data_IF_456313050665
#
_entry.id   IF_456313050665
#
_cell.length_a   1.000
_cell.length_b   1.000
_cell.length_c   1.000
_cell.angle_alpha   90.00
_cell.angle_beta   90.00
_cell.angle_gamma   90.00
#
_symmetry.space_group_name_H-M   'P 1'
#
loop_
_entity.id
_entity.type
_entity.pdbx_description
1 polymer ?
#
# COMPACT_ATOMS: atom_id res chain seq x y z
N UNK A 1 10.13 20.51 -23.81
CA UNK A 1 8.41 20.52 -23.52
C UNK A 1 7.92 19.87 -25.01
N UNK A 2 6.58 18.77 -24.14
CA UNK A 2 6.56 18.10 -25.33
C UNK A 2 5.01 18.41 -25.97
N UNK A 3 4.47 18.21 -26.69
CA UNK A 3 2.92 18.33 -27.21
C UNK A 3 2.24 17.27 -26.80
N UNK A 4 1.04 17.45 -26.71
CA UNK A 4 0.01 16.26 -26.06
C UNK A 4 -0.73 15.93 -25.43
N UNK A 5 -1.31 14.84 -25.04
CA UNK A 5 -2.08 14.44 -24.06
C UNK A 5 -0.85 14.13 -22.63
N UNK A 6 -1.26 14.67 -22.20
CA UNK A 6 -0.04 14.52 -20.98
C UNK A 6 0.29 13.47 -20.30
N UNK A 7 -0.63 12.61 -19.99
CA UNK A 7 -0.33 10.98 -19.36
C UNK A 7 0.43 10.01 -20.46
N UNK A 8 -0.28 10.56 -21.79
CA UNK A 8 0.82 9.35 -23.02
C UNK A 8 1.69 10.15 -22.80
N UNK A 9 2.65 11.34 -23.22
CA UNK A 9 3.85 12.06 -23.22
C UNK A 9 4.94 11.08 -21.85
N UNK A 10 3.87 11.66 -20.65
CA UNK A 10 4.65 11.15 -19.78
C UNK A 10 4.86 9.96 -19.80
N UNK A 11 3.92 8.98 -20.05
CA UNK A 11 4.25 7.15 -20.06
C UNK A 11 5.02 6.83 -21.40
N UNK A 12 5.04 7.66 -22.65
CA UNK A 12 6.42 7.77 -23.38
C UNK A 12 7.38 8.36 -23.15
N UNK A 13 7.60 9.04 -22.13
CA UNK A 13 9.31 9.31 -21.21
C UNK A 13 9.72 8.26 -20.36
N UNK A 14 8.69 7.89 -19.70
CA UNK A 14 9.36 6.47 -19.16
C UNK A 14 9.73 5.31 -19.50
N UNK A 15 8.96 4.70 -20.93
CA UNK A 15 9.45 3.90 -21.77
C UNK A 15 10.76 4.39 -22.15
N UNK A 16 11.07 5.52 -22.50
CA UNK A 16 12.52 5.71 -23.23
C UNK A 16 13.88 6.26 -21.97
N UNK A 17 13.10 6.43 -20.94
CA UNK A 17 14.04 6.71 -19.54
C UNK A 17 14.36 5.63 -18.91
N UNK A 18 13.78 4.88 -19.04
CA UNK A 18 13.44 3.79 -17.84
C UNK A 18 13.75 4.63 -16.08
N UNK A 19 12.89 5.63 -15.85
CA UNK A 19 13.37 5.52 -14.31
C UNK A 19 12.97 4.19 -13.06
N UNK A 20 13.76 4.41 -12.46
CA UNK A 20 13.31 3.05 -10.89
C UNK A 20 11.76 3.93 -10.79
N UNK A 21 12.00 5.82 -10.67
CA UNK A 21 10.72 5.84 -9.96
C UNK A 21 10.00 7.09 -10.71
N UNK A 22 8.64 7.29 -10.69
CA UNK A 22 8.39 8.38 -10.94
C UNK A 22 7.97 9.31 -9.80
N UNK A 23 7.50 10.74 -9.39
CA UNK A 23 7.00 11.73 -8.41
C UNK A 23 5.72 11.87 -9.42
N UNK A 24 4.32 12.28 -9.46
CA UNK A 24 3.74 12.76 -9.50
C UNK A 24 2.94 13.39 -8.36
N UNK A 25 1.99 14.44 -9.04
CA UNK A 25 0.98 14.96 -7.94
C UNK A 25 -0.01 13.87 -7.62
N UNK A 26 -0.87 14.01 -6.52
CA UNK A 26 -2.58 12.70 -6.64
C UNK A 26 -2.96 14.14 -7.63
N UNK A 27 -3.31 15.21 -7.47
CA UNK A 27 -4.68 16.27 -8.17
C UNK A 27 -3.51 17.05 -8.92
N UNK A 28 -4.12 17.45 -10.14
CA UNK A 28 -4.15 18.85 -11.12
C UNK A 28 -4.29 20.18 -11.15
N UNK A 29 -4.01 21.14 -11.79
CA UNK A 29 -4.84 22.64 -11.30
C UNK A 29 -6.04 22.48 -11.50
N UNK A 30 -6.68 21.66 -12.20
CA UNK A 30 -8.37 21.70 -11.85
C UNK A 30 -8.67 20.13 -11.30
N UNK A 31 -8.93 20.94 -9.69
CA UNK A 31 -9.85 19.60 -8.90
C UNK A 31 -11.30 19.72 -9.05
N UNK A 32 -11.66 18.18 -9.46
CA UNK A 32 -12.82 18.04 -9.74
C UNK A 32 -13.53 17.53 -8.57
N UNK A 33 -14.45 18.37 -7.54
CA UNK A 33 -15.19 17.95 -6.42
C UNK A 33 -15.54 16.61 -6.64
N UNK A 34 -14.97 15.77 -5.38
CA UNK A 34 -15.02 13.98 -5.56
C UNK A 34 -14.09 12.82 -6.05
N UNK A 35 -13.06 13.98 -6.45
CA UNK A 35 -11.76 12.79 -6.85
C UNK A 35 -10.89 13.18 -6.38
N UNK A 36 -9.78 12.03 -6.07
CA UNK A 36 -8.90 12.24 -4.68
C UNK A 36 -7.56 12.01 -6.03
N UNK A 37 -8.03 11.38 -6.78
CA UNK A 37 -6.67 11.20 -7.82
C UNK A 37 -7.30 11.86 -9.24
N UNK A 38 -6.29 12.30 -9.82
CA UNK A 38 -6.65 13.26 -11.29
C UNK A 38 -6.29 12.42 -12.40
N UNK A 39 -6.84 12.42 -13.29
CA UNK A 39 -6.92 11.66 -14.43
C UNK A 39 -4.89 11.21 -14.89
N UNK A 40 -4.38 11.84 -15.31
CA UNK A 40 -2.75 11.98 -15.40
C UNK A 40 -2.30 10.82 -14.21
N UNK A 41 -2.32 11.35 -12.76
CA UNK A 41 -2.31 9.92 -11.69
C UNK A 41 -2.54 8.90 -11.79
N UNK A 42 -3.89 8.89 -12.19
CA UNK A 42 -4.51 7.78 -12.49
C UNK A 42 -4.21 6.97 -13.22
N UNK A 43 -3.84 6.88 -14.18
CA UNK A 43 -3.61 6.91 -15.73
C UNK A 43 -1.91 6.22 -15.04
N UNK A 44 -0.94 7.05 -15.15
CA UNK A 44 0.16 6.33 -14.47
C UNK A 44 0.11 5.13 -13.40
N UNK A 45 -0.78 5.56 -12.64
CA UNK A 45 -1.00 4.17 -11.57
C UNK A 45 -1.12 2.79 -12.52
N UNK A 46 -2.33 3.30 -13.39
CA UNK A 46 -2.28 1.91 -14.26
C UNK A 46 -1.35 1.47 -15.10
N UNK A 47 -0.80 2.27 -15.96
CA UNK A 47 0.27 2.13 -17.08
C UNK A 47 1.67 2.07 -16.58
N UNK A 48 2.51 3.02 -15.71
CA UNK A 48 3.69 3.23 -15.58
C UNK A 48 4.47 1.51 -15.02
N UNK A 49 5.21 1.28 -16.00
CA UNK A 49 5.91 0.14 -15.61
C UNK A 49 6.85 -0.04 -14.43
N UNK A 50 7.38 1.36 -14.02
CA UNK A 50 8.13 1.36 -12.64
C UNK A 50 7.45 1.84 -11.33
N UNK A 51 8.09 2.14 -10.32
CA UNK A 51 7.63 2.52 -9.44
C UNK A 51 6.91 3.88 -9.03
N UNK A 52 6.14 4.08 -8.50
CA UNK A 52 5.28 5.29 -8.67
C UNK A 52 4.96 6.30 -7.31
N UNK A 53 5.66 7.14 -7.16
CA UNK A 53 5.58 8.21 -5.89
C UNK A 53 4.02 9.20 -5.75
N UNK A 54 2.97 8.98 -5.04
CA UNK A 54 1.97 9.74 -5.83
C UNK A 54 1.83 10.48 -4.27
N UNK A 55 2.32 12.20 -4.61
CA UNK A 55 2.02 13.79 -3.57
C UNK A 55 0.98 13.80 -3.82
N UNK A 56 0.07 14.53 -2.19
CA UNK A 56 -0.92 14.91 -2.60
C UNK A 56 -0.42 16.45 -2.20
N UNK A 57 -1.52 17.41 -2.63
CA UNK A 57 -0.88 18.74 -2.65
C UNK A 57 -0.10 19.54 -1.64
N UNK A 58 -0.66 19.47 -0.53
CA UNK A 58 0.00 19.79 0.92
C UNK A 58 0.99 18.82 1.63
N UNK A 59 2.30 18.66 1.44
CA UNK A 59 2.98 17.43 2.18
C UNK A 59 3.86 18.53 3.58
N UNK A 60 3.97 18.34 4.81
CA UNK A 60 4.34 18.62 5.66
C UNK A 60 5.87 17.97 5.76
N UNK A 61 7.11 18.75 5.60
CA UNK A 61 8.21 18.48 5.92
C UNK A 61 9.06 18.23 6.53
N UNK A 62 9.48 17.49 7.94
CA UNK A 62 9.95 17.79 9.11
C UNK A 62 10.41 16.90 10.22
N UNK A 63 11.83 16.51 10.35
CA UNK A 63 11.88 15.73 11.56
C UNK A 63 12.43 14.59 11.63
N UNK A 64 12.53 14.08 10.57
CA UNK A 64 12.72 12.37 9.86
C UNK A 64 11.29 11.80 9.44
N UNK A 65 11.23 11.30 8.40
CA UNK A 65 10.01 10.17 7.91
C UNK A 65 9.71 9.47 8.42
N UNK A 66 8.31 9.03 9.03
CA UNK A 66 7.58 8.27 9.90
C UNK A 66 6.82 7.22 8.86
N UNK A 67 6.99 6.32 8.32
CA UNK A 67 6.84 5.38 7.35
C UNK A 67 5.94 4.29 8.13
N UNK A 68 4.95 4.22 7.07
CA UNK A 68 3.89 3.16 7.28
C UNK A 68 4.46 2.31 5.94
N UNK A 69 4.78 0.74 6.29
CA UNK A 69 4.61 -0.21 5.33
C UNK A 69 3.95 -1.20 5.31
N UNK A 70 3.01 -0.99 4.28
CA UNK A 70 1.93 -2.17 3.93
C UNK A 70 1.99 -3.57 3.33
N UNK A 71 2.35 -4.58 4.19
CA UNK A 71 2.32 -5.86 3.48
C UNK A 71 1.50 -7.10 4.00
N UNK A 72 1.37 -8.02 2.79
CA UNK A 72 0.84 -9.08 2.73
C UNK A 72 1.11 -10.51 3.09
N UNK A 73 2.70 -10.32 2.81
CA UNK A 73 3.92 -11.23 1.76
C UNK A 73 4.47 -11.51 1.04
N UNK A 74 3.28 -11.16 0.22
CA UNK A 74 3.96 -11.09 -1.47
C UNK A 74 5.30 -10.43 -1.57
N UNK A 75 5.61 -11.00 -2.97
CA UNK A 75 7.11 -10.28 -3.33
C UNK A 75 6.97 -9.03 -3.69
N UNK A 76 5.86 -8.49 -4.20
CA UNK A 76 6.00 -6.57 -4.66
C UNK A 76 6.14 -6.12 -3.15
N UNK A 77 5.09 -6.98 -1.78
CA UNK A 77 5.53 -6.28 -0.62
C UNK A 77 7.28 -6.05 -0.31
N UNK A 78 7.33 -7.62 -0.21
CA UNK A 78 9.15 -7.64 0.11
C UNK A 78 9.89 -7.03 -0.38
N UNK A 79 9.53 -6.11 -1.64
CA UNK A 79 10.57 -5.47 -2.48
C UNK A 79 10.08 -4.28 -1.79
N UNK A 80 9.20 -3.58 -1.42
CA UNK A 80 8.39 -2.47 -0.77
C UNK A 80 9.37 -2.20 0.08
N UNK A 81 9.40 -3.17 1.41
CA UNK A 81 10.68 -2.97 2.17
C UNK A 81 12.05 -2.97 1.88
N UNK A 82 12.79 -3.76 0.92
CA UNK A 82 13.94 -3.60 0.48
C UNK A 82 13.91 -2.26 -0.21
N UNK A 83 13.01 -1.32 -0.71
CA UNK A 83 12.85 -0.24 -1.08
C UNK A 83 12.91 0.71 0.15
N UNK A 84 12.31 0.45 1.29
CA UNK A 84 11.98 1.44 2.23
C UNK A 84 13.46 1.31 2.97
N UNK A 85 14.08 0.49 2.83
CA UNK A 85 15.53 0.05 3.91
C UNK A 85 16.43 1.39 2.99
N UNK A 86 16.58 1.32 2.00
CA UNK A 86 17.57 2.30 1.51
C UNK A 86 17.04 3.79 1.19
N UNK A 87 16.09 3.83 1.64
CA UNK A 87 15.33 5.42 1.54
C UNK A 87 16.20 6.59 2.99
N UNK A 88 16.51 7.65 2.31
CA UNK A 88 17.06 8.30 3.45
C UNK A 88 16.58 9.14 4.39
N UNK A 89 16.78 9.49 5.58
CA UNK A 89 15.74 10.25 6.81
C UNK A 89 14.83 9.77 7.59
N UNK A 90 14.96 7.86 7.29
CA UNK A 90 14.07 7.40 8.38
C UNK A 90 13.81 7.89 9.80
N UNK A 91 12.69 8.31 10.30
CA UNK A 91 12.90 8.04 11.53
C UNK A 91 12.27 6.89 12.47
N UNK A 92 11.45 6.39 11.76
CA UNK A 92 10.69 5.09 12.22
C UNK A 92 10.20 4.15 11.03
N UNK A 93 9.61 3.56 10.92
CA UNK A 93 8.80 2.21 10.03
C UNK A 93 7.78 1.43 10.76
N UNK A 94 6.66 1.82 10.80
CA UNK A 94 5.69 0.87 11.31
C UNK A 94 5.06 -0.17 9.95
N UNK A 95 5.32 -1.43 9.86
CA UNK A 95 4.53 -2.48 9.31
C UNK A 95 3.66 -2.69 9.82
N UNK A 96 2.41 -2.73 8.93
CA UNK A 96 0.79 -3.15 9.19
C UNK A 96 0.92 -4.79 8.29
N UNK A 97 -0.24 -5.17 8.43
CA UNK A 97 -0.28 -6.58 7.90
C UNK A 97 -1.79 -6.51 8.36
N UNK A 98 -3.00 -6.85 7.35
CA UNK A 98 -4.56 -6.69 7.51
C UNK A 98 -5.08 -8.32 7.62
N UNK A 99 -5.97 -8.47 8.86
CA UNK A 99 -6.37 -9.68 8.80
C UNK A 99 -8.21 -9.42 8.20
N UNK A 100 -8.40 -9.96 7.24
CA UNK A 100 -9.82 -10.01 6.68
C UNK A 100 -10.56 -10.28 7.57
N UNK A 101 -11.93 -10.06 8.80
CA UNK A 101 -12.87 -11.02 9.28
C UNK A 101 -13.74 -11.82 8.29
N UNK A 102 -14.10 -13.24 8.98
CA UNK A 102 -15.06 -13.79 7.67
C UNK A 102 -16.11 -12.77 7.33
N UNK A 103 -16.68 -12.94 6.06
CA UNK A 103 -18.09 -11.86 5.37
C UNK A 103 -19.12 -12.86 6.14
N UNK A 104 -19.79 -12.64 4.64
CA UNK A 104 -21.00 -13.03 4.56
C UNK A 104 -21.40 -14.52 5.31
N UNK A 105 -20.53 -15.07 4.82
CA UNK A 105 -20.35 -16.81 5.20
C UNK A 105 -20.55 -17.07 7.03
N UNK A 106 -20.55 -15.96 7.41
CA UNK A 106 -20.53 -15.83 8.88
C UNK A 106 -21.64 -15.79 9.28
N UNK A 107 -22.64 -14.94 8.79
CA UNK A 107 -23.88 -14.64 9.01
C UNK A 107 -24.86 -16.40 8.75
N UNK A 108 -24.22 -17.07 7.72
CA UNK A 108 -25.65 -17.93 7.30
C UNK A 108 -24.90 -19.32 7.98
N UNK A 109 -23.58 -19.49 8.81
CA UNK A 109 -23.11 -20.35 9.58
C UNK A 109 -23.26 -19.95 11.30
N UNK A 110 -23.60 -18.72 11.64
CA UNK A 110 -23.89 -18.18 12.72
C UNK A 110 -25.61 -18.71 13.02
N UNK A 111 -26.26 -18.83 11.61
CA UNK A 111 -27.86 -19.22 12.14
C UNK A 111 -28.35 -20.51 12.01
N UNK A 112 -27.37 -21.36 11.81
CA UNK A 112 -27.69 -22.97 11.20
C UNK A 112 -26.87 -23.60 12.82
N UNK A 113 -25.56 -22.96 13.36
CA UNK A 113 -24.25 -23.31 14.22
C UNK A 113 -24.01 -22.83 14.65
N UNK A 114 -24.33 -22.26 15.95
CA UNK A 114 -23.57 -20.74 16.47
C UNK A 114 -22.25 -21.20 17.32
N UNK A 115 -22.01 -22.35 17.75
CA UNK A 115 -20.90 -22.67 18.65
C UNK A 115 -20.05 -22.87 17.64
N UNK A 116 -20.27 -23.80 16.90
CA UNK A 116 -19.22 -24.64 15.75
C UNK A 116 -18.86 -23.78 14.68
N UNK A 117 -19.34 -22.54 14.17
CA UNK A 117 -19.45 -21.07 13.96
C UNK A 117 -18.27 -20.18 14.51
N UNK A 118 -18.84 -19.95 16.32
CA UNK A 118 -17.18 -18.93 16.72
C UNK A 118 -16.15 -19.93 16.81
N UNK A 119 -15.72 -21.35 16.49
CA UNK A 119 -15.15 -22.29 17.09
C UNK A 119 -14.03 -22.12 15.60
N UNK A 120 -14.70 -22.27 14.58
CA UNK A 120 -14.00 -21.87 12.94
C UNK A 120 -13.99 -20.77 12.72
N UNK A 121 -14.48 -19.33 13.09
CA UNK A 121 -14.08 -18.33 13.26
C UNK A 121 -12.63 -18.33 13.46
N UNK A 122 -12.33 -18.74 15.11
CA UNK A 122 -11.47 -18.63 16.41
C UNK A 122 -10.14 -19.09 15.47
N UNK A 123 -10.25 -20.60 14.62
CA UNK A 123 -9.10 -21.32 14.03
C UNK A 123 -8.94 -20.30 12.95
N UNK A 124 -9.84 -19.99 11.95
CA UNK A 124 -9.49 -18.80 11.01
C UNK A 124 -8.85 -17.48 11.57
N UNK A 125 -9.34 -17.34 12.29
CA UNK A 125 -8.58 -15.85 12.54
C UNK A 125 -6.85 -16.14 13.41
N UNK A 126 -7.21 -16.60 13.57
CA UNK A 126 -5.63 -17.63 14.11
C UNK A 126 -4.48 -17.64 12.98
N UNK A 127 -5.15 -18.31 11.85
CA UNK A 127 -4.60 -19.36 11.53
C UNK A 127 -3.84 -17.05 10.16
N UNK A 128 -4.89 -16.72 9.99
CA UNK A 128 -4.90 -15.30 9.33
C UNK A 128 -3.51 -14.81 9.99
N UNK A 129 -4.09 -14.79 11.46
CA UNK A 129 -3.02 -13.91 12.36
C UNK A 129 -1.36 -14.43 12.43
N UNK A 130 -1.58 -15.98 11.72
CA UNK A 130 0.00 -16.62 12.17
C UNK A 130 0.26 -15.96 10.15
N UNK A 131 -0.33 -16.18 9.22
CA UNK A 131 0.28 -15.81 8.04
C UNK A 131 0.31 -14.65 8.05
N UNK A 132 -0.09 -13.16 8.50
CA UNK A 132 0.03 -11.70 9.11
C UNK A 132 1.50 -11.51 9.70
N UNK A 133 1.76 -12.73 10.46
CA UNK A 133 3.05 -12.05 11.71
C UNK A 133 4.02 -12.36 10.57
N UNK A 134 3.93 -14.02 9.82
CA UNK A 134 4.85 -14.15 9.10
C UNK A 134 5.50 -13.23 7.66
N UNK A 135 4.45 -12.61 6.91
CA UNK A 135 4.37 -11.48 6.28
C UNK A 135 5.29 -10.37 6.92
N UNK A 136 5.06 -10.12 8.43
CA UNK A 136 5.80 -8.88 8.82
C UNK A 136 6.91 -9.17 9.17
N UNK A 137 7.30 -10.62 9.58
CA UNK A 137 8.64 -10.91 10.19
C UNK A 137 9.71 -10.50 8.98
N UNK A 138 8.61 -11.33 7.44
CA UNK A 138 9.60 -10.86 6.74
C UNK A 138 10.24 -9.53 5.63
N UNK A 139 9.38 -8.56 6.12
CA UNK A 139 10.12 -7.19 6.00
C UNK A 139 10.76 -6.82 7.29
N UNK A 140 10.27 -6.75 8.54
CA UNK A 140 11.52 -6.81 9.78
C UNK A 140 12.48 -7.24 9.69
N UNK A 141 12.76 -8.51 9.21
CA UNK A 141 14.45 -8.61 8.92
C UNK A 141 14.91 -7.63 8.07
N UNK A 142 14.51 -7.35 6.72
CA UNK A 142 15.08 -6.47 5.76
C UNK A 142 15.30 -5.20 6.60
N UNK A 143 14.33 -4.58 7.17
CA UNK A 143 14.70 -3.06 7.81
C UNK A 143 15.88 -3.50 9.11
N UNK A 144 15.56 -4.00 9.71
CA UNK A 144 16.43 -4.39 10.42
C UNK A 144 18.19 -4.32 10.35
N UNK A 145 18.56 -5.26 9.40
CA UNK A 145 20.01 -5.04 8.49
C UNK A 145 19.92 -3.82 8.42
N UNK A 146 19.62 -2.79 7.94
CA UNK A 146 19.20 -1.54 7.42
C UNK A 146 19.49 -0.73 9.17
N UNK A 147 19.25 -1.32 10.23
CA UNK A 147 19.34 -0.62 11.64
C UNK A 147 18.27 0.67 11.57
N UNK A 148 17.02 0.53 11.09
CA UNK A 148 15.78 1.15 10.77
C UNK A 148 15.06 0.92 12.61
N UNK A 149 14.82 1.41 13.00
CA UNK A 149 13.71 1.43 14.34
C UNK A 149 11.92 0.80 13.17
N UNK A 150 11.73 -0.45 13.73
CA UNK A 150 10.32 -0.68 13.32
C UNK A 150 9.58 -1.21 14.45
N UNK A 151 8.22 -1.10 14.06
CA UNK A 151 6.96 -1.50 15.11
C UNK A 151 6.51 -2.08 14.14
N UNK A 152 5.26 -3.19 14.59
CA UNK A 152 4.73 -3.72 13.59
C UNK A 152 3.32 -4.40 14.44
N UNK A 153 2.13 -4.33 13.73
CA UNK A 153 0.81 -4.44 14.18
C UNK A 153 0.13 -5.63 13.28
N UNK A 154 -0.51 -6.47 13.65
CA UNK A 154 -1.64 -7.19 12.63
C UNK A 154 -3.08 -6.33 13.12
N UNK A 155 -3.46 -5.80 11.97
CA UNK A 155 -4.70 -5.18 12.19
C UNK A 155 -5.98 -6.15 11.91
N UNK A 156 -7.28 -5.28 11.92
CA UNK A 156 -8.35 -6.35 11.47
C UNK A 156 -9.34 -5.31 10.66
N UNK A 157 -9.54 -5.77 9.25
CA UNK A 157 -10.72 -4.89 8.66
C UNK A 157 -11.01 -5.17 6.79
N UNK A 158 -11.23 -4.37 6.40
CA UNK A 158 -11.16 -3.98 5.10
C UNK A 158 -9.91 -3.63 4.67
N UNK A 159 -8.80 -3.99 3.58
CA UNK A 159 -7.47 -3.65 3.77
C UNK A 159 -7.12 -1.76 3.40
N UNK A 160 -7.62 -1.92 2.69
CA UNK A 160 -7.48 -0.19 1.98
C UNK A 160 -7.48 0.93 3.15
N UNK A 161 -9.12 0.27 3.73
CA UNK A 161 -9.64 1.47 4.77
C UNK A 161 -8.80 1.42 6.14
N UNK A 162 -8.48 0.12 6.47
CA UNK A 162 -7.83 0.02 7.87
C UNK A 162 -6.13 0.36 7.62
N UNK A 163 -5.56 0.16 6.29
CA UNK A 163 -3.84 0.72 6.18
C UNK A 163 -4.54 2.28 5.95
N UNK A 164 -5.12 2.73 5.72
CA UNK A 164 -5.51 4.01 5.41
C UNK A 164 -5.96 4.74 6.59
N UNK A 165 -7.03 4.40 7.59
CA UNK A 165 -7.32 4.88 9.17
C UNK A 165 -6.01 4.69 10.06
N UNK A 166 -5.19 3.55 9.87
CA UNK A 166 -3.61 3.47 10.46
C UNK A 166 -2.87 4.38 10.31
N UNK A 167 -2.70 5.03 9.02
CA UNK A 167 -1.97 5.85 8.38
C UNK A 167 -2.27 7.31 8.84
N UNK A 168 -3.79 7.65 9.21
CA UNK A 168 -3.97 8.45 9.67
C UNK A 168 -3.67 8.30 11.22
N UNK A 169 -4.17 7.69 11.69
CA UNK A 169 -3.61 7.76 13.66
C UNK A 169 -2.61 7.92 13.86
N UNK A 170 -1.67 7.07 13.37
CA UNK A 170 0.34 7.73 13.16
C UNK A 170 0.47 8.80 12.50
N UNK A 171 -0.11 9.42 12.22
CA UNK A 171 0.26 10.48 10.96
C UNK A 171 1.72 10.29 10.40
N UNK A 172 1.60 9.33 9.76
CA UNK A 172 2.54 8.86 8.54
C UNK A 172 2.51 9.91 7.95
N UNK A 173 4.30 9.79 7.37
CA UNK A 173 4.24 11.33 6.33
C UNK A 173 4.83 10.16 4.77
N UNK A 174 4.73 9.09 5.17
CA UNK A 174 4.74 8.47 3.96
C UNK A 174 4.09 6.95 4.15
N UNK A 175 3.67 6.24 2.92
CA UNK A 175 2.35 5.28 3.10
C UNK A 175 3.21 4.13 2.02
N UNK A 176 3.73 3.21 2.14
CA UNK A 176 4.67 2.41 0.93
C UNK A 176 3.76 1.28 0.95
N UNK A 177 3.60 1.08 -0.24
CA UNK A 177 2.79 -0.48 -0.72
C UNK A 177 3.67 -1.11 -1.83
N UNK A 178 3.29 -2.53 -1.78
CA UNK A 178 3.69 -3.30 -3.59
C UNK A 178 2.77 -2.96 -4.28
N UNK A 179 3.02 -2.99 -5.25
CA UNK A 179 2.11 -2.98 -6.50
C UNK A 179 1.11 -4.01 -6.33
N UNK A 180 1.23 -5.69 -6.70
CA UNK A 180 0.24 -6.77 -6.38
C UNK A 180 0.33 -7.47 -4.96
N UNK A 181 -0.46 -7.92 -4.33
CA UNK A 181 -0.37 -8.83 -3.69
C UNK A 181 -0.64 -10.26 -3.88
N UNK A 182 -0.82 -11.35 -2.65
CA UNK A 182 -0.81 -12.57 -2.56
C UNK A 182 -1.84 -12.98 -3.99
N UNK A 183 -3.10 -12.62 -4.41
CA UNK A 183 -3.86 -12.61 -5.07
C UNK A 183 -3.85 -12.15 -6.31
N UNK A 184 -3.04 -11.18 -6.58
CA UNK A 184 -2.84 -11.12 -8.24
C UNK A 184 -2.50 -11.23 -9.19
N UNK A 185 -3.50 -11.20 -10.39
CA UNK A 185 -3.44 -11.86 -11.62
C UNK A 185 -2.42 -11.73 -12.09
N UNK A 186 -1.29 -12.60 -12.71
CA UNK A 186 -0.01 -11.76 -13.36
C UNK A 186 -0.35 -10.75 -14.82
N UNK A 187 -1.37 -10.73 -15.32
CA UNK A 187 -2.17 -9.65 -16.33
C UNK A 187 -2.51 -8.28 -15.62
N UNK A 188 -2.13 -8.32 -14.30
CA UNK A 188 -3.42 -7.08 -13.27
C UNK A 188 -2.33 -5.84 -13.43
N UNK A 189 -2.01 -4.87 -13.85
CA UNK A 189 -1.35 -3.93 -13.72
C UNK A 189 -0.79 -3.36 -12.14
N UNK A 190 -2.16 -3.36 -11.63
CA UNK A 190 -1.98 -2.95 -9.87
C UNK A 190 -2.93 -3.94 -9.49
N UNK A 191 -2.49 -4.38 -7.99
CA UNK A 191 -3.57 -5.02 -7.12
C UNK A 191 -4.84 -3.73 -6.49
N UNK A 192 -5.78 -4.25 -6.28
CA UNK A 192 -6.95 -3.48 -5.97
C UNK A 192 -6.73 -2.97 -4.80
N UNK A 193 -6.10 -3.43 -3.59
CA UNK A 193 -5.88 -2.49 -2.42
C UNK A 193 -4.91 -1.65 -2.62
N UNK A 194 -3.75 -1.77 -3.51
CA UNK A 194 -2.52 -0.49 -3.78
C UNK A 194 -3.24 0.83 -4.61
N UNK A 195 -4.44 0.24 -5.19
CA UNK A 195 -5.29 1.07 -5.83
C UNK A 195 -5.91 1.46 -5.29
N UNK A 196 -6.84 1.01 -3.88
CA UNK A 196 -7.84 1.68 -3.02
C UNK A 196 -6.90 2.88 -1.85
N UNK A 197 -5.79 2.00 -1.45
CA UNK A 197 -4.37 3.24 -0.96
C UNK A 197 -4.22 4.67 -1.53
N UNK A 198 -3.92 4.19 -2.47
CA UNK A 198 -3.61 5.29 -3.71
C UNK A 198 -4.42 6.22 -3.25
N UNK A 199 -5.76 5.96 -3.83
CA UNK A 199 -7.26 6.87 -4.08
C UNK A 199 -7.72 7.68 -2.48
N UNK A 200 -7.36 6.97 -1.76
CA UNK A 200 -7.99 6.89 -0.04
C UNK A 200 -6.48 7.70 0.81
N UNK A 201 -5.38 7.87 0.81
CA UNK A 201 -4.27 7.75 1.65
C UNK A 201 -4.44 9.56 1.80
N UNK A 202 -4.28 9.16 3.62
CA UNK A 202 -3.81 10.47 3.70
C UNK A 202 -2.46 11.82 3.64
N UNK A 203 -1.23 10.84 2.99
CA UNK A 203 -0.11 11.36 2.91
C UNK A 203 0.18 10.62 1.74
N UNK A 204 1.71 11.02 1.10
CA UNK A 204 2.30 10.54 0.11
C UNK A 204 2.11 8.76 0.06
N UNK A 205 2.12 8.38 -0.96
CA UNK A 205 1.86 7.03 -1.53
C UNK A 205 3.60 6.20 -2.41
N UNK A 206 3.87 6.26 -2.05
CA UNK A 206 5.05 4.62 -2.45
C UNK A 206 4.32 3.60 -3.31
N UNK A 207 3.68 3.23 -4.67
CA UNK A 207 3.64 2.29 -5.04
C UNK A 207 4.95 1.67 -5.77
N UNK A 208 5.33 0.32 -5.17
CA UNK A 208 6.47 -0.29 -5.49
C UNK A 208 6.07 -1.37 -6.87
N UNK A 209 6.67 -1.39 -8.01
CA UNK A 209 6.81 -2.17 -9.05
C UNK A 209 7.90 -3.12 -9.28
N UNK A 210 7.64 -4.41 -9.95
CA UNK A 210 8.85 -5.35 -10.16
C UNK A 210 10.35 -4.55 -10.86
#
# INVERSE_FOLDING_TARGET
>A
VREGVPSSEILHVIQERRPDLVVSGMQGLYRSPGFTIGGVAQRLLSYAPCSLMLVPGKVQAGGGLRIMLATDGSEDAQRAAGVVAGLPGIREVTIVSVVRPLGAEKAVLERFQPDESRKMEAAFLRQRRAEARKAIAGCERLLRDASITVRARVIAGHPAEAIVRAARRDAADLLVVGSRGLTGVKAAALGSVSQAVAQLAPCPVLIVKP
#
